data_IF_838114764665
#
_entry.id   IF_838114764665
#
_cell.length_a   1.000
_cell.length_b   1.000
_cell.length_c   1.000
_cell.angle_alpha   90.00
_cell.angle_beta   90.00
_cell.angle_gamma   90.00
#
_symmetry.space_group_name_H-M   'P 1'
#
loop_
_entity.id
_entity.type
_entity.pdbx_description
1 polymer ?
#
# COMPACT_ATOMS: atom_id res chain seq x y z
N UNK A 1 -4.99 -12.36 -13.42
CA UNK A 1 -4.93 -11.78 -12.31
C UNK A 1 -4.31 -12.49 -11.53
N UNK A 2 -3.00 -11.56 -11.22
CA UNK A 2 -2.01 -12.24 -10.21
C UNK A 2 -2.21 -10.84 -8.96
N UNK A 3 -2.54 -11.07 -7.95
CA UNK A 3 -2.13 -10.52 -6.51
C UNK A 3 -0.87 -10.73 -5.75
N UNK A 4 -0.05 -9.18 -5.18
CA UNK A 4 0.80 -9.02 -4.20
C UNK A 4 0.15 -8.18 -3.45
N UNK A 5 1.02 -8.44 -2.10
CA UNK A 5 0.58 -8.08 -0.86
C UNK A 5 1.73 -7.26 -0.34
N UNK A 6 2.07 -5.91 -0.07
CA UNK A 6 2.86 -5.37 0.64
C UNK A 6 1.92 -4.55 2.41
N UNK A 7 1.49 -5.27 2.96
CA UNK A 7 0.74 -4.66 4.33
C UNK A 7 1.73 -3.62 5.39
N UNK A 8 3.21 -4.13 5.27
CA UNK A 8 3.62 -3.50 6.42
C UNK A 8 5.15 -2.85 6.24
N UNK A 9 5.26 -1.84 6.52
CA UNK A 9 4.73 -1.22 7.74
C UNK A 9 3.39 -0.32 6.77
N UNK A 10 2.25 -0.29 7.61
CA UNK A 10 0.82 0.38 7.07
C UNK A 10 1.51 1.93 6.96
N UNK A 11 1.42 2.99 5.65
CA UNK A 11 1.95 4.33 5.60
C UNK A 11 0.18 4.60 6.12
N UNK A 12 0.79 5.96 6.65
CA UNK A 12 -0.57 7.29 6.76
C UNK A 12 -0.61 7.68 5.24
N UNK A 13 -2.08 7.75 5.31
CA UNK A 13 -2.72 7.75 4.21
C UNK A 13 -3.67 9.34 5.01
N UNK A 14 -4.12 10.75 3.64
CA UNK A 14 -4.74 11.53 3.47
C UNK A 14 -5.90 11.38 3.47
N UNK A 15 -7.04 11.35 3.84
CA UNK A 15 -7.88 11.14 3.70
C UNK A 15 -8.38 12.17 2.58
N UNK A 16 -8.96 12.32 1.50
CA UNK A 16 -9.53 13.37 0.46
C UNK A 16 -10.98 12.75 0.05
N UNK A 17 -11.74 14.10 -0.27
CA UNK A 17 -13.46 13.74 -0.26
C UNK A 17 -13.80 12.25 -1.15
N UNK A 18 -12.81 12.11 -2.33
CA UNK A 18 -13.15 10.70 -2.92
C UNK A 18 -11.99 9.98 -2.96
N UNK A 19 -11.52 9.25 -1.57
CA UNK A 19 -10.57 8.60 -1.22
C UNK A 19 -9.63 8.58 -0.43
N UNK A 20 -8.31 8.21 -0.57
CA UNK A 20 -6.84 8.17 0.37
C UNK A 20 -5.69 8.67 -0.77
N UNK A 21 -5.17 9.16 -0.51
CA UNK A 21 -3.56 9.59 -0.66
C UNK A 21 -2.36 8.82 -0.53
N UNK A 22 -2.32 7.68 -0.73
CA UNK A 22 -1.98 6.23 -1.12
C UNK A 22 0.06 6.73 -1.48
N UNK A 23 0.82 6.83 -0.21
CA UNK A 23 2.49 7.20 -0.95
C UNK A 23 3.13 6.82 0.39
N UNK A 24 4.29 5.99 -0.08
CA UNK A 24 5.36 5.30 1.07
C UNK A 24 5.85 3.79 0.59
N UNK A 25 6.44 3.62 1.66
CA UNK A 25 7.46 2.52 0.99
C UNK A 25 6.90 1.02 1.85
N UNK A 26 6.77 0.36 1.29
CA UNK A 26 5.90 -1.27 1.92
C UNK A 26 7.52 -2.02 1.99
N UNK A 27 7.74 -2.98 2.55
CA UNK A 27 8.45 -4.40 2.56
C UNK A 27 7.50 -5.64 2.61
N UNK A 28 8.52 -6.68 2.25
CA UNK A 28 8.13 -8.06 2.16
C UNK A 28 6.79 -8.31 1.33
N UNK A 29 6.69 -7.86 -0.26
CA UNK A 29 5.93 -7.70 -0.62
C UNK A 29 6.32 -8.95 -1.86
N UNK A 30 6.53 -10.26 -1.33
CA UNK A 30 6.69 -11.28 -2.20
C UNK A 30 5.70 -11.48 -3.34
N UNK A 31 6.35 -11.80 -4.49
CA UNK A 31 5.97 -11.73 -5.81
C UNK A 31 5.18 -10.67 -6.82
N UNK A 32 6.23 -9.52 -5.96
CA UNK A 32 4.96 -8.42 -6.85
C UNK A 32 5.57 -7.89 -8.09
N UNK A 33 7.08 -8.73 -8.46
CA UNK A 33 7.60 -8.79 -9.98
C UNK A 33 6.37 -9.20 -10.86
N UNK A 34 5.56 -10.31 -10.62
CA UNK A 34 4.87 -11.04 -11.30
C UNK A 34 3.39 -10.19 -11.47
N UNK A 35 2.68 -9.07 -10.47
CA UNK A 35 1.44 -8.73 -9.76
C UNK A 35 0.84 -7.79 -10.77
N UNK A 36 -0.36 -8.18 -10.90
CA UNK A 36 -1.01 -7.24 -11.90
C UNK A 36 -1.65 -5.83 -10.60
N UNK A 37 -2.20 -6.50 -9.66
CA UNK A 37 -2.53 -5.58 -8.69
C UNK A 37 -1.46 -5.87 -7.13
N UNK A 38 -1.47 -4.52 -6.82
CA UNK A 38 -1.09 -4.70 -5.37
C UNK A 38 -1.85 -4.16 -4.33
N UNK A 39 -2.48 -4.93 -2.85
CA UNK A 39 -2.12 -4.22 -1.90
C UNK A 39 -1.07 -3.83 -1.07
N UNK A 40 -1.44 -2.63 -0.48
CA UNK A 40 -0.85 -1.92 0.31
C UNK A 40 -1.15 -1.48 1.50
N UNK A 41 -0.25 -1.98 2.74
CA UNK A 41 -1.41 -1.39 3.74
C UNK A 41 -1.16 0.13 4.61
N UNK A 42 -2.22 0.93 4.68
CA UNK A 42 -2.60 2.38 4.77
C UNK A 42 -3.32 2.41 5.97
N UNK A 43 -2.74 3.24 6.60
CA UNK A 43 -3.27 4.17 8.00
C UNK A 43 -4.36 5.23 7.65
N UNK A 44 -5.30 5.44 7.45
CA UNK A 44 -6.12 6.47 7.28
C UNK A 44 -5.83 7.45 8.64
N UNK A 45 -5.54 9.03 7.68
CA UNK A 45 -6.00 9.82 8.91
C UNK A 45 -7.09 10.62 8.56
N UNK A 46 -7.83 9.92 9.52
CA UNK A 46 -9.30 9.96 9.49
C UNK A 46 -10.15 10.74 10.37
N UNK A 47 -9.22 11.50 11.65
CA UNK A 47 -8.83 12.34 12.61
C UNK A 47 -9.78 11.46 13.91
N UNK A 48 -9.98 9.86 13.78
CA UNK A 48 -10.12 9.39 14.89
C UNK A 48 -8.82 9.05 15.83
N UNK A 49 -9.18 9.00 17.49
CA UNK A 49 -8.19 8.29 18.15
C UNK A 49 -7.63 7.33 18.03
N UNK A 50 -7.95 6.53 17.20
CA UNK A 50 -7.50 5.16 17.05
C UNK A 50 -7.84 4.82 15.32
N UNK A 51 -7.30 4.99 14.74
CA UNK A 51 -7.23 5.07 13.27
C UNK A 51 -7.42 3.59 12.47
N UNK A 52 -8.25 2.94 12.24
CA UNK A 52 -8.57 1.28 11.31
C UNK A 52 -7.32 0.96 10.06
N UNK A 53 -6.47 0.10 9.90
CA UNK A 53 -5.50 0.32 8.95
C UNK A 53 -6.37 -0.30 8.01
N UNK A 54 -6.21 -0.11 6.37
CA UNK A 54 -6.59 -0.59 5.42
C UNK A 54 -5.94 -1.33 4.38
N UNK A 55 -6.32 -1.63 3.35
CA UNK A 55 -5.40 -2.24 2.67
C UNK A 55 -6.06 -1.34 1.16
N UNK A 56 -4.79 -0.50 0.35
CA UNK A 56 -5.23 -0.09 -0.83
C UNK A 56 -4.89 -1.08 -1.61
N UNK A 57 -5.63 -1.37 -2.71
CA UNK A 57 -5.48 -1.65 -4.02
C UNK A 57 -5.27 -0.85 -5.19
N UNK A 58 -4.17 -1.69 -5.68
CA UNK A 58 -3.87 -0.52 -6.67
C UNK A 58 -3.04 -1.17 -8.13
N UNK A 59 -3.21 -0.80 -9.28
CA UNK A 59 -2.46 -1.67 -10.31
C UNK A 59 -0.85 -1.56 -9.78
N UNK A 60 -0.17 -2.39 -10.64
CA UNK A 60 1.27 -2.59 -10.16
C UNK A 60 2.28 -1.52 -10.53
N UNK A 61 1.63 -0.93 -11.86
CA UNK A 61 2.04 -0.20 -11.99
C UNK A 61 1.82 1.34 -11.89
N UNK A 62 1.56 1.40 -10.74
CA UNK A 62 1.70 2.65 -9.44
C UNK A 62 3.27 2.57 -8.98
N UNK A 63 3.45 1.64 -8.27
CA UNK A 63 4.54 1.41 -7.84
C UNK A 63 5.98 1.18 -8.46
N UNK A 64 7.02 1.53 -7.93
CA UNK A 64 8.01 1.32 -8.12
C UNK A 64 8.53 0.28 -7.27
N UNK A 65 9.40 -0.82 -7.65
CA UNK A 65 9.46 -2.33 -7.31
C UNK A 65 11.34 -1.89 -6.92
N UNK A 66 11.62 -1.99 -5.35
CA UNK A 66 13.02 -2.01 -5.21
C UNK A 66 13.36 -3.44 -4.60
N UNK A 67 14.45 -4.14 -5.61
CA UNK A 67 14.58 -5.32 -5.04
C UNK A 67 15.58 -5.22 -3.61
N UNK A 68 15.83 -4.11 -2.72
CA UNK A 68 16.65 -4.23 -1.75
C UNK A 68 17.99 -4.10 -1.91
N UNK A 69 18.72 -4.05 -1.08
CA UNK A 69 20.23 -4.46 -1.55
C UNK A 69 20.66 -5.52 -0.95
N UNK A 70 21.28 -6.33 -1.74
CA UNK A 70 21.72 -7.46 -1.59
C UNK A 70 22.81 -7.80 -0.12
#
# INVERSE_FOLDING_TARGET
>A
MVFAGGIFPPQKAATLDDGFRVSGRWSFASGCTGAELIGVGILPDDGSARPLPRIAVLPADRFTIDPGVE
#
